data_IF_185144672284
#
_entry.id   IF_185144672284
#
_cell.length_a   1.000
_cell.length_b   1.000
_cell.length_c   1.000
_cell.angle_alpha   90.00
_cell.angle_beta   90.00
_cell.angle_gamma   90.00
#
_symmetry.space_group_name_H-M   'P 1'
#
loop_
_entity.id
_entity.type
_entity.pdbx_description
1 polymer ?
#
# COMPACT_ATOMS: atom_id res chain seq x y z
N UNK A 1 -13.81 -4.28 2.15
CA UNK A 1 -13.36 -5.58 1.97
C UNK A 1 -12.23 -6.35 0.92
N UNK A 2 -11.24 -6.90 1.63
CA UNK A 2 -10.08 -6.79 1.30
C UNK A 2 -10.07 -7.75 0.31
N UNK A 3 -10.60 -9.28 1.19
CA UNK A 3 -10.79 -10.19 0.21
C UNK A 3 -11.43 -10.35 -0.99
N UNK A 4 -12.78 -9.83 -0.65
CA UNK A 4 -13.54 -10.35 -1.52
C UNK A 4 -13.55 -8.94 -2.65
N UNK A 5 -12.91 -8.12 -2.58
CA UNK A 5 -12.55 -7.18 -3.68
C UNK A 5 -10.67 -6.72 -3.79
N UNK A 6 -10.41 -7.97 -4.00
CA UNK A 6 -8.79 -8.28 -4.45
C UNK A 6 -8.18 -7.08 -5.45
N UNK A 7 -9.31 -7.44 -6.92
CA UNK A 7 -8.90 -6.45 -7.66
C UNK A 7 -8.73 -5.03 -6.94
N UNK A 8 -9.62 -4.74 -6.95
CA UNK A 8 -9.05 -3.22 -6.20
C UNK A 8 -7.93 -3.02 -5.10
N UNK A 9 -7.93 -3.85 -4.12
CA UNK A 9 -6.79 -3.98 -3.40
C UNK A 9 -5.63 -4.10 -3.87
N UNK A 10 -5.63 -5.12 -5.32
CA UNK A 10 -4.11 -5.05 -5.64
C UNK A 10 -3.77 -3.22 -6.40
N UNK A 11 -4.72 -2.81 -7.13
CA UNK A 11 -4.46 -1.66 -7.42
C UNK A 11 -4.16 -0.49 -6.25
N UNK A 12 -4.48 -0.76 -5.09
CA UNK A 12 -4.04 0.03 -4.09
C UNK A 12 -2.34 -0.38 -3.46
N UNK A 13 -1.82 -1.40 -3.89
CA UNK A 13 -1.21 -2.42 -3.76
C UNK A 13 -0.02 -2.06 -4.74
N UNK A 14 -0.12 -2.00 -5.94
CA UNK A 14 0.84 -1.23 -6.91
C UNK A 14 0.61 0.40 -6.80
N UNK A 15 -0.11 0.98 -6.38
CA UNK A 15 0.21 2.43 -6.36
C UNK A 15 0.97 2.40 -5.19
N UNK A 16 0.61 1.60 -3.76
CA UNK A 16 2.09 1.89 -2.81
C UNK A 16 3.40 1.75 -3.44
N UNK A 17 3.79 0.51 -4.13
CA UNK A 17 4.84 0.35 -5.01
C UNK A 17 5.66 1.45 -5.54
N UNK A 18 4.68 1.84 -6.51
CA UNK A 18 4.80 2.82 -7.19
C UNK A 18 5.46 4.24 -6.39
N UNK A 19 4.69 4.29 -5.26
CA UNK A 19 5.45 5.79 -4.15
C UNK A 19 6.83 5.33 -3.61
N UNK A 20 6.67 4.33 -3.05
CA UNK A 20 8.04 3.71 -2.76
C UNK A 20 9.07 3.52 -4.01
N UNK A 21 9.06 3.54 -5.17
CA UNK A 21 9.84 3.58 -6.33
C UNK A 21 10.24 5.41 -6.32
N UNK A 22 8.97 6.16 -6.10
CA UNK A 22 9.26 7.52 -6.46
C UNK A 22 10.31 8.07 -5.07
N UNK A 23 9.94 7.63 -4.15
CA UNK A 23 11.08 7.80 -3.03
C UNK A 23 12.26 7.32 -3.62
N UNK A 24 12.47 6.52 -3.65
CA UNK A 24 14.16 5.75 -3.95
C UNK A 24 15.22 6.65 -4.86
N UNK A 25 14.19 6.61 -5.97
CA UNK A 25 14.44 7.42 -7.20
C UNK A 25 14.63 8.33 -6.87
N UNK A 26 14.38 9.19 -6.09
CA UNK A 26 14.60 11.08 -5.72
C UNK A 26 13.31 11.81 -6.41
N UNK A 27 12.43 11.27 -6.89
CA UNK A 27 11.36 12.25 -7.65
C UNK A 27 10.48 12.72 -6.68
N UNK A 28 11.01 13.41 -5.85
CA UNK A 28 10.30 14.47 -4.65
C UNK A 28 11.13 15.86 -5.10
N UNK A 29 12.37 15.99 -5.62
CA UNK A 29 13.36 16.75 -6.39
C UNK A 29 12.74 17.57 -7.56
N UNK A 30 11.59 17.44 -7.67
CA UNK A 30 10.79 18.36 -8.68
C UNK A 30 9.27 19.12 -7.76
N UNK A 31 9.08 19.02 -6.66
CA UNK A 31 7.65 18.62 -5.85
C UNK A 31 7.90 19.50 -5.05
N UNK A 32 7.01 20.88 -4.26
CA UNK A 32 6.94 21.20 -2.82
C UNK A 32 6.81 20.65 -2.18
N UNK A 33 7.13 21.10 -0.81
CA UNK A 33 7.42 20.65 0.42
C UNK A 33 5.80 20.01 0.79
N UNK A 34 4.96 21.11 0.36
CA UNK A 34 3.68 20.43 0.95
C UNK A 34 2.95 18.76 0.06
N UNK A 35 3.61 19.06 -1.08
CA UNK A 35 3.36 17.94 -2.20
C UNK A 35 3.90 16.81 -1.54
N UNK A 36 5.03 16.97 -1.22
CA UNK A 36 6.01 15.68 -0.41
C UNK A 36 5.53 15.41 0.75
N UNK A 37 5.05 16.31 1.69
CA UNK A 37 4.18 15.62 2.87
C UNK A 37 3.03 14.94 2.33
N UNK A 38 1.81 15.41 1.47
CA UNK A 38 0.74 14.60 1.13
C UNK A 38 1.45 12.98 0.46
N UNK A 39 2.36 12.78 -0.19
CA UNK A 39 2.14 11.79 -0.76
C UNK A 39 2.93 10.81 0.72
N UNK A 40 4.12 11.26 1.50
CA UNK A 40 4.51 10.48 2.49
C UNK A 40 3.22 9.85 3.40
N UNK A 41 2.31 10.52 3.42
CA UNK A 41 1.29 10.33 4.37
C UNK A 41 0.16 9.98 3.26
N UNK A 42 0.08 9.84 2.25
CA UNK A 42 -0.60 8.18 1.37
C UNK A 42 0.27 6.88 1.81
N UNK A 43 1.70 7.48 1.41
CA UNK A 43 2.44 5.98 1.64
C UNK A 43 2.38 5.01 2.85
N UNK A 44 2.30 6.13 3.75
CA UNK A 44 1.98 5.92 5.48
C UNK A 44 1.02 4.92 5.70
N UNK A 45 -0.22 5.66 5.09
CA UNK A 45 -1.29 5.02 5.03
C UNK A 45 -1.45 3.56 4.77
N UNK A 46 -1.04 3.67 3.57
CA UNK A 46 -1.16 2.51 2.62
C UNK A 46 -0.51 1.70 2.98
N UNK A 47 0.72 1.46 3.90
CA UNK A 47 1.92 0.82 4.20
C UNK A 47 1.07 0.36 5.29
N UNK A 48 0.37 0.78 6.46
CA UNK A 48 -0.06 0.27 7.26
C UNK A 48 -1.01 -0.52 6.98
N UNK A 49 -1.77 0.20 6.01
CA UNK A 49 -3.05 -1.05 5.97
C UNK A 49 -2.89 -2.40 5.15
N UNK A 50 -1.84 -1.99 4.11
CA UNK A 50 -1.63 -3.00 3.32
C UNK A 50 -0.31 -3.93 3.39
N UNK A 51 0.42 -3.34 4.47
CA UNK A 51 1.53 -3.93 4.53
C UNK A 51 2.06 -5.83 5.03
N UNK A 52 0.55 -6.17 5.54
CA UNK A 52 0.45 -7.73 6.21
C UNK A 52 0.18 -7.99 4.47
N UNK A 53 -0.29 -7.50 3.74
CA UNK A 53 -0.56 -7.97 2.50
C UNK A 53 0.50 -7.84 1.15
N UNK A 54 1.03 -7.30 1.31
CA UNK A 54 2.30 -6.71 0.53
C UNK A 54 2.99 -7.68 -0.55
N UNK A 55 3.07 -8.70 0.05
CA UNK A 55 3.87 -10.01 -0.69
C UNK A 55 2.80 -11.12 -1.64
N UNK A 56 1.57 -10.51 -1.04
CA UNK A 56 0.12 -11.38 -2.11
C UNK A 56 0.37 -11.41 -3.10
N UNK A 57 0.60 -12.16 -4.04
CA UNK A 57 0.42 -12.20 -5.66
C UNK A 57 -0.99 -12.53 -5.52
N UNK A 58 -1.34 -13.39 -5.14
CA UNK A 58 -2.97 -13.83 -4.75
C UNK A 58 -3.25 -14.40 -3.58
N UNK A 59 -5.01 -14.28 -3.28
CA UNK A 59 -5.96 -14.53 -2.58
C UNK A 59 -5.70 -15.55 -2.07
N UNK A 60 -5.42 -15.91 -0.74
CA UNK A 60 -4.98 -16.88 0.49
C UNK A 60 -5.85 -17.96 0.24
N UNK A 61 -5.58 -19.21 0.47
CA UNK A 61 -6.09 -20.77 0.37
C UNK A 61 -6.91 -20.75 1.41
N UNK A 62 -6.10 -20.70 2.64
CA UNK A 62 -6.36 -20.73 4.07
C UNK A 62 -6.37 -19.46 4.47
N UNK A 63 -7.15 -19.22 5.57
CA UNK A 63 -7.31 -18.25 6.46
C UNK A 63 -6.82 -18.26 8.20
N UNK A 64 -6.04 -17.61 9.00
CA UNK A 64 -5.91 -17.89 10.14
C UNK A 64 -6.32 -16.52 11.07
N UNK A 65 -7.10 -16.82 11.82
CA UNK A 65 -7.39 -15.64 12.13
C UNK A 65 -7.20 -15.56 13.98
N UNK A 66 -7.08 -14.84 14.81
CA UNK A 66 -6.88 -14.95 16.05
C UNK A 66 -7.57 -13.64 16.55
N UNK A 67 -8.64 -14.07 17.77
CA UNK A 67 -9.90 -13.41 18.01
C UNK A 67 -11.01 -13.34 17.35
N UNK A 68 -11.95 -14.31 17.38
CA UNK A 68 -12.77 -13.81 16.34
C UNK A 68 -13.95 -12.96 16.86
N UNK A 69 -14.08 -12.63 18.23
CA UNK A 69 -14.76 -11.84 18.85
C UNK A 69 -15.35 -9.77 18.45
#
# INVERSE_FOLDING_TARGET
>A
GMLTNFSTVHKRLQRLKELEAMEQTGGFEGRTKKEILGLTREKNKLERSLGGIRDMAKVPSAIWVVDTN
#
